data_IF_978746638505
#
_entry.id   IF_978746638505
#
_cell.length_a   1.000
_cell.length_b   1.000
_cell.length_c   1.000
_cell.angle_alpha   90.00
_cell.angle_beta   90.00
_cell.angle_gamma   90.00
#
_symmetry.space_group_name_H-M   'P 1'
#
loop_
_entity.id
_entity.type
_entity.pdbx_description
1 polymer ?
#
# COMPACT_ATOMS: atom_id res chain seq x y z
N UNK A 1 4.18 20.97 -21.15
CA UNK A 1 3.78 19.91 -20.69
C UNK A 1 4.76 18.89 -20.71
N UNK A 2 5.73 18.44 -21.22
CA UNK A 2 6.11 17.62 -20.69
C UNK A 2 7.55 18.35 -19.58
N UNK A 3 8.18 19.58 -19.59
CA UNK A 3 8.61 19.78 -17.99
C UNK A 3 8.32 19.37 -16.48
N UNK A 4 7.06 19.94 -16.83
CA UNK A 4 6.22 19.45 -15.64
C UNK A 4 5.93 18.04 -14.71
N UNK A 5 6.30 16.91 -16.47
CA UNK A 5 6.08 15.69 -15.88
C UNK A 5 7.34 15.14 -15.32
N UNK A 6 8.27 16.23 -15.60
CA UNK A 6 9.94 15.34 -14.91
C UNK A 6 10.33 15.89 -14.12
N UNK A 7 9.49 17.23 -13.85
CA UNK A 7 9.83 17.84 -12.23
C UNK A 7 9.26 17.07 -10.96
N UNK A 8 7.72 16.60 -11.65
CA UNK A 8 6.77 15.94 -10.67
C UNK A 8 7.14 14.72 -10.47
N UNK A 9 7.99 13.79 -11.15
CA UNK A 9 8.44 12.74 -11.26
C UNK A 9 9.95 12.53 -10.30
N UNK A 10 10.91 13.94 -10.78
CA UNK A 10 11.86 14.11 -9.52
C UNK A 10 11.34 14.31 -7.88
N UNK A 11 10.02 15.09 -7.67
CA UNK A 11 9.34 15.16 -6.61
C UNK A 11 9.17 14.18 -5.89
N UNK A 12 8.60 13.54 -6.74
CA UNK A 12 7.87 11.99 -6.25
C UNK A 12 9.24 11.70 -5.79
N UNK A 13 9.89 11.18 -6.44
CA UNK A 13 11.47 10.40 -6.13
C UNK A 13 11.78 11.05 -5.10
N UNK A 14 12.01 11.79 -4.63
CA UNK A 14 12.71 12.17 -3.03
C UNK A 14 12.14 12.33 -2.33
N UNK A 15 10.80 12.53 -2.66
CA UNK A 15 9.58 12.41 -1.27
C UNK A 15 9.52 11.04 -0.85
N UNK A 16 9.61 9.74 -1.91
CA UNK A 16 9.48 8.16 -1.74
C UNK A 16 10.96 8.45 -0.93
N UNK A 17 11.90 8.93 -1.24
CA UNK A 17 13.28 8.53 -0.67
C UNK A 17 13.05 9.13 0.94
N UNK A 18 12.81 10.14 1.44
CA UNK A 18 12.50 10.69 2.34
C UNK A 18 11.62 9.80 3.32
N UNK A 19 10.54 9.54 2.84
CA UNK A 19 9.88 8.42 3.28
C UNK A 19 10.39 7.04 3.99
N UNK A 20 10.98 6.37 2.74
CA UNK A 20 11.93 5.24 3.64
C UNK A 20 13.00 5.42 4.27
N UNK A 21 13.68 6.57 4.36
CA UNK A 21 14.71 6.89 5.28
C UNK A 21 13.81 7.16 6.82
N UNK A 22 12.40 7.92 6.57
CA UNK A 22 11.75 8.07 7.81
C UNK A 22 11.43 6.50 8.29
N UNK A 23 11.17 5.63 7.56
CA UNK A 23 10.57 4.64 7.97
C UNK A 23 11.94 3.53 8.65
N UNK A 24 13.13 3.82 8.50
CA UNK A 24 14.21 2.75 8.45
C UNK A 24 14.72 3.84 9.60
N UNK A 25 14.65 4.69 10.18
CA UNK A 25 15.13 5.57 11.14
C UNK A 25 14.51 5.01 12.37
N UNK A 26 12.89 4.36 12.39
CA UNK A 26 12.21 3.94 13.38
C UNK A 26 12.35 2.35 13.04
N UNK A 27 13.18 1.59 12.49
CA UNK A 27 13.21 0.21 12.36
C UNK A 27 12.24 -0.44 11.12
N UNK A 28 11.43 0.05 9.87
CA UNK A 28 10.15 -0.13 9.50
C UNK A 28 10.93 -0.67 7.78
N UNK A 29 10.58 -1.69 7.50
CA UNK A 29 11.59 -1.65 6.12
C UNK A 29 10.76 -0.76 4.87
N UNK A 30 9.41 -0.39 4.95
CA UNK A 30 8.78 0.41 4.23
C UNK A 30 7.96 1.53 4.84
N UNK A 31 7.40 2.12 4.19
CA UNK A 31 6.89 3.33 4.45
C UNK A 31 5.11 2.86 4.65
N UNK A 32 4.25 2.10 4.35
CA UNK A 32 3.58 1.58 4.21
C UNK A 32 3.26 0.61 5.38
N UNK A 33 3.99 -0.38 5.78
CA UNK A 33 3.94 -1.00 7.35
C UNK A 33 4.23 0.32 8.39
N UNK A 34 5.35 1.02 7.92
CA UNK A 34 5.53 2.07 9.34
C UNK A 34 4.07 3.05 9.26
N UNK A 35 3.41 3.26 8.61
CA UNK A 35 2.69 4.07 8.87
C UNK A 35 1.27 3.43 8.98
N UNK A 36 1.08 2.17 8.74
CA UNK A 36 0.00 1.01 9.33
C UNK A 36 0.57 0.87 10.94
N UNK A 37 1.23 0.57 11.55
CA UNK A 37 2.01 0.32 12.66
C UNK A 37 1.74 1.40 13.42
N UNK A 38 1.87 3.05 13.14
CA UNK A 38 1.83 4.18 13.72
C UNK A 38 -0.22 3.87 13.79
N UNK A 39 -0.78 3.97 12.76
CA UNK A 39 -2.06 4.00 12.61
C UNK A 39 -2.63 3.09 14.00
N UNK A 40 -2.29 1.52 14.06
CA UNK A 40 -2.60 0.95 15.36
C UNK A 40 -2.31 1.07 16.64
N UNK A 41 -0.99 2.04 16.47
CA UNK A 41 -0.48 2.13 17.83
C UNK A 41 -1.15 3.59 18.74
N UNK A 42 -1.76 4.48 17.58
CA UNK A 42 -2.94 5.28 17.47
C UNK A 42 -4.32 5.09 18.13
N UNK A 43 -4.44 4.16 17.26
CA UNK A 43 -5.89 3.14 17.71
C UNK A 43 -5.85 2.56 18.95
N UNK A 44 -4.90 1.76 19.69
CA UNK A 44 -4.81 1.29 20.90
C UNK A 44 -4.38 2.31 21.94
N UNK A 45 -4.33 3.19 21.40
CA UNK A 45 -4.25 4.62 22.73
C UNK A 45 -5.99 4.64 23.35
N UNK A 46 -6.69 4.69 22.00
CA UNK A 46 -8.07 5.03 22.23
C UNK A 46 -8.93 3.73 23.29
N UNK A 47 -8.39 2.31 23.46
CA UNK A 47 -8.68 1.46 24.22
C UNK A 47 -9.12 1.49 25.19
N UNK A 48 -10.32 1.67 25.69
CA UNK A 48 -11.49 1.53 26.73
C UNK A 48 -12.55 2.43 26.43
N UNK A 49 -12.31 3.44 25.50
CA UNK A 49 -13.19 4.92 25.30
C UNK A 49 -14.55 4.06 24.12
N UNK A 50 -13.72 3.40 23.39
CA UNK A 50 -14.76 3.10 22.25
C UNK A 50 -14.49 1.44 21.68
N UNK A 51 -15.39 0.31 21.66
CA UNK A 51 -15.32 -1.20 21.47
C UNK A 51 -14.45 -0.70 19.67
N UNK A 52 -12.87 -1.46 20.15
CA UNK A 52 -11.84 -1.32 18.52
C UNK A 52 -11.97 -2.73 18.71
N UNK A 53 -11.99 -3.50 17.33
CA UNK A 53 -11.15 -4.25 16.45
C UNK A 53 -10.04 -4.03 15.45
N UNK A 54 -8.86 -4.79 15.77
CA UNK A 54 -7.69 -4.79 14.54
C UNK A 54 -8.19 -5.95 13.78
N UNK A 55 -8.36 -6.24 12.58
CA UNK A 55 -8.29 -7.30 11.80
C UNK A 55 -7.15 -7.19 10.78
N UNK A 56 -6.35 -8.18 10.58
CA UNK A 56 -4.91 -8.42 9.74
C UNK A 56 -5.02 -9.35 8.68
N UNK A 57 -5.57 -9.15 7.73
CA UNK A 57 -6.18 -10.05 6.92
C UNK A 57 -4.78 -10.33 5.58
N UNK A 58 -4.46 -11.63 5.33
CA UNK A 58 -3.33 -11.83 4.33
C UNK A 58 -3.35 -10.84 3.31
N UNK A 59 -1.96 -10.83 2.31
CA UNK A 59 -2.46 -9.97 1.18
C UNK A 59 -3.32 -10.63 -0.30
N UNK A 60 -3.98 -9.51 -0.66
CA UNK A 60 -5.34 -9.94 -1.58
C UNK A 60 -4.51 -9.89 -2.78
N UNK A 61 -4.68 -10.86 -3.42
CA UNK A 61 -3.84 -10.67 -4.90
C UNK A 61 -5.45 -10.71 -5.77
N UNK A 62 -6.29 -11.49 -5.21
CA UNK A 62 -7.59 -11.65 -6.10
C UNK A 62 -8.78 -10.12 -6.22
N UNK A 63 -9.73 -10.07 -6.86
CA UNK A 63 -11.07 -9.05 -7.04
C UNK A 63 -11.60 -9.69 -7.51
N UNK A 64 -12.77 -9.77 -6.51
CA UNK A 64 -14.49 -10.20 -7.06
C UNK A 64 -14.85 -9.62 -8.00
N UNK A 65 -15.22 -9.15 -8.31
CA UNK A 65 -15.76 -8.93 -10.16
C UNK A 65 -14.97 -8.06 -11.05
N UNK A 66 -14.02 -9.15 -10.98
CA UNK A 66 -13.12 -8.52 -12.35
C UNK A 66 -11.77 -7.42 -11.69
N UNK A 67 -10.97 -7.32 -11.86
CA UNK A 67 -9.94 -6.58 -11.87
C UNK A 67 -9.99 -5.39 -12.62
N UNK A 68 -10.10 -4.13 -12.17
CA UNK A 68 -10.24 -2.90 -12.84
C UNK A 68 -8.58 -2.81 -13.57
N UNK A 69 -8.36 -2.15 -14.75
CA UNK A 69 -7.15 -1.96 -15.45
C UNK A 69 -5.81 -0.98 -14.26
N UNK A 70 -4.84 -1.76 -13.68
CA UNK A 70 -4.10 -0.91 -13.08
C UNK A 70 -4.05 -1.71 -11.62
N UNK A 71 -4.87 -2.82 -11.18
CA UNK A 71 -5.43 -3.40 -10.05
C UNK A 71 -4.03 -4.30 -9.72
N UNK A 72 -3.39 -5.15 -10.00
CA UNK A 72 -2.11 -5.70 -9.76
C UNK A 72 -1.41 -5.79 -11.33
N UNK A 73 -0.81 -4.69 -12.08
CA UNK A 73 0.19 -4.40 -12.96
C UNK A 73 1.96 -4.48 -12.36
N UNK A 74 2.39 -5.34 -12.54
CA UNK A 74 3.55 -6.00 -12.08
C UNK A 74 4.05 -7.28 -12.33
N UNK A 75 5.42 -7.70 -12.43
CA UNK A 75 6.23 -8.53 -12.19
C UNK A 75 6.08 -9.45 -11.09
N UNK A 76 4.93 -9.75 -10.74
CA UNK A 76 4.75 -10.71 -10.09
C UNK A 76 3.52 -12.20 -10.75
N UNK A 77 4.42 -13.49 -10.32
CA UNK A 77 4.33 -14.18 -11.50
C UNK A 77 2.89 -14.83 -11.54
N UNK A 78 1.85 -14.28 -10.48
CA UNK A 78 0.49 -14.84 -9.98
C UNK A 78 -0.41 -13.99 -11.04
N UNK A 79 0.02 -13.10 -11.97
CA UNK A 79 -1.08 -12.10 -12.70
C UNK A 79 -1.39 -12.65 -14.51
N UNK A 80 -1.61 -13.98 -13.83
CA UNK A 80 -2.33 -14.74 -15.26
C UNK A 80 -3.61 -14.80 -14.76
N UNK A 81 -4.64 -14.19 -14.47
CA UNK A 81 -5.78 -15.15 -14.32
C UNK A 81 -6.29 -14.35 -15.76
N UNK A 82 -6.54 -15.06 -16.75
CA UNK A 82 -7.37 -14.60 -17.79
C UNK A 82 -8.95 -15.54 -17.11
N UNK A 83 -9.61 -14.46 -16.42
CA UNK A 83 -10.99 -14.97 -16.02
C UNK A 83 -11.80 -15.31 -17.23
N UNK A 84 -11.35 -16.82 -17.84
CA UNK A 84 -12.21 -17.29 -18.88
C UNK A 84 -12.25 -18.94 -18.42
N UNK A 85 -13.36 -18.37 -17.44
CA UNK A 85 -14.80 -19.73 -17.08
C UNK A 85 -15.74 -19.30 -17.29
N UNK A 86 -16.50 -19.55 -18.33
CA UNK A 86 -17.76 -19.20 -18.80
C UNK A 86 -18.35 -19.83 -17.56
N UNK A 87 -19.69 -19.13 -17.14
CA UNK A 87 -20.88 -19.77 -16.71
C UNK A 87 -21.34 -20.78 -18.08
#
# INVERSE_FOLDING_TARGET
MARTLAADKEANHKMRELGLARAKMFGWHDTYTFTKAMAEMIISSYKGQIPIAIVRPSIIESSFQEPFPGWIQGNRPVTLYKCHLNA
#
